data_IF_639359367669
#
_entry.id   IF_639359367669
#
_cell.length_a   1.000
_cell.length_b   1.000
_cell.length_c   1.000
_cell.angle_alpha   90.00
_cell.angle_beta   90.00
_cell.angle_gamma   90.00
#
_symmetry.space_group_name_H-M   'P 1'
#
loop_
_entity.id
_entity.type
_entity.pdbx_description
1 polymer ?
#
# COMPACT_ATOMS: atom_id res chain seq x y z
N UNK A 1 -3.24 -9.39 -2.25
CA UNK A 1 -3.10 -8.73 -3.34
C UNK A 1 -2.42 -9.71 -4.78
N UNK A 2 -3.69 -9.51 -5.82
CA UNK A 2 -3.36 -10.76 -6.72
C UNK A 2 -2.55 -9.72 -7.82
N UNK A 3 -2.39 -8.58 -8.20
CA UNK A 3 -2.28 -7.83 -9.25
C UNK A 3 -1.66 -6.54 -8.85
N UNK A 4 -0.63 -6.09 -9.46
CA UNK A 4 0.02 -4.63 -8.93
C UNK A 4 -0.44 -3.50 -10.38
N UNK A 5 -0.79 -4.55 -11.21
CA UNK A 5 -0.67 -3.31 -12.82
C UNK A 5 -1.65 -3.86 -13.66
N UNK A 6 -2.58 -4.58 -13.25
CA UNK A 6 -3.88 -4.35 -13.82
C UNK A 6 -4.55 -3.22 -14.59
N UNK A 7 -3.60 -2.89 -15.84
CA UNK A 7 -3.74 -1.61 -16.39
C UNK A 7 -5.08 -1.21 -17.63
N UNK A 8 -5.73 -2.65 -18.31
CA UNK A 8 -6.53 -3.20 -18.87
C UNK A 8 -6.83 -4.63 -18.90
N UNK A 9 -8.19 -4.65 -19.06
CA UNK A 9 -8.83 -6.09 -19.21
C UNK A 9 -9.45 -6.42 -20.46
N UNK A 10 -9.05 -7.12 -21.32
CA UNK A 10 -9.09 -7.78 -22.77
C UNK A 10 -10.38 -8.34 -22.75
N UNK A 11 -11.15 -8.75 -21.40
CA UNK A 11 -12.56 -9.29 -21.57
C UNK A 11 -13.52 -8.20 -21.83
N UNK A 12 -13.43 -7.17 -21.17
CA UNK A 12 -14.38 -5.71 -21.36
C UNK A 12 -13.83 -4.80 -22.76
N UNK A 13 -12.76 -4.62 -22.74
CA UNK A 13 -12.02 -3.98 -24.28
C UNK A 13 -11.14 -4.87 -25.16
N UNK A 14 -12.10 -5.83 -25.41
CA UNK A 14 -11.57 -6.74 -26.25
C UNK A 14 -10.60 -6.24 -27.94
N UNK A 15 -11.38 -4.70 -28.16
CA UNK A 15 -10.73 -4.32 -29.47
C UNK A 15 -9.91 -2.95 -29.48
N UNK A 16 -9.96 -2.73 -28.25
CA UNK A 16 -8.71 -1.50 -27.74
C UNK A 16 -7.97 -1.63 -25.75
N UNK A 17 -6.86 -1.17 -25.44
CA UNK A 17 -6.40 -1.04 -24.37
C UNK A 17 -8.04 -0.04 -23.94
N UNK A 18 -8.13 -0.33 -22.25
CA UNK A 18 -8.65 0.16 -21.24
C UNK A 18 -7.66 1.75 -21.05
N UNK A 19 -7.91 2.80 -20.73
CA UNK A 19 -7.55 4.12 -20.38
C UNK A 19 -7.68 3.94 -18.90
N UNK A 20 -6.49 3.69 -17.64
CA UNK A 20 -7.03 3.19 -16.52
C UNK A 20 -6.58 4.93 -15.59
N UNK A 21 -6.23 5.89 -16.29
CA UNK A 21 -6.72 7.52 -15.79
C UNK A 21 -8.07 8.03 -15.88
N UNK A 22 -8.94 7.33 -16.92
CA UNK A 22 -10.13 7.77 -17.21
C UNK A 22 -11.11 6.96 -16.80
N UNK A 23 -11.06 5.67 -16.74
CA UNK A 23 -11.77 4.53 -16.14
C UNK A 23 -10.38 3.66 -15.01
N UNK A 24 -11.30 3.77 -13.73
CA UNK A 24 -10.56 3.19 -12.85
C UNK A 24 -11.23 2.09 -12.19
N UNK A 25 -12.51 1.76 -13.18
CA UNK A 25 -12.93 0.14 -13.38
C UNK A 25 -12.01 -1.15 -13.11
N UNK A 26 -12.26 -1.61 -12.41
CA UNK A 26 -10.56 -3.16 -12.54
C UNK A 26 -12.39 -3.85 -12.96
N UNK A 27 -12.16 -4.11 -14.42
CA UNK A 27 -13.13 -4.84 -14.97
C UNK A 27 -12.87 -6.72 -14.97
N UNK A 28 -13.50 -7.68 -14.49
CA UNK A 28 -13.36 -9.15 -14.36
C UNK A 28 -12.75 -9.62 -15.86
N UNK A 29 -11.73 -10.33 -15.65
CA UNK A 29 -10.74 -10.59 -16.85
C UNK A 29 -10.63 -12.42 -16.31
N UNK A 30 -10.40 -13.20 -17.61
CA UNK A 30 -11.00 -15.01 -16.93
C UNK A 30 -11.81 -15.13 -16.63
N UNK A 31 -11.83 -16.46 -16.01
CA UNK A 31 -12.72 -17.28 -15.94
C UNK A 31 -14.08 -17.63 -16.50
N UNK A 32 -13.90 -17.73 -18.26
CA UNK A 32 -14.18 -17.58 -19.45
C UNK A 32 -15.56 -16.75 -19.31
N UNK A 33 -15.14 -15.11 -19.02
CA UNK A 33 -15.69 -14.43 -19.17
C UNK A 33 -15.69 -13.40 -20.42
N UNK A 34 -16.81 -13.32 -21.62
CA UNK A 34 -16.97 -13.05 -22.65
C UNK A 34 -16.34 -11.83 -22.93
N UNK A 35 -15.72 -11.90 -24.32
CA UNK A 35 -15.27 -10.37 -24.78
C UNK A 35 -16.42 -10.04 -24.60
N UNK A 36 -16.38 -8.51 -24.59
CA UNK A 36 -16.81 -6.97 -24.45
C UNK A 36 -18.04 -7.32 -23.48
N UNK A 37 -18.49 -8.40 -22.26
CA UNK A 37 -18.42 -8.44 -20.51
C UNK A 37 -17.94 -7.79 -19.99
N UNK A 38 -18.75 -6.56 -19.47
CA UNK A 38 -18.47 -5.08 -18.85
C UNK A 38 -18.61 -6.10 -16.71
N UNK A 39 -18.28 -6.89 -16.42
CA UNK A 39 -18.30 -7.35 -14.91
C UNK A 39 -16.82 -6.75 -13.98
N UNK A 40 -17.62 -6.92 -13.16
CA UNK A 40 -16.66 -5.51 -12.08
C UNK A 40 -16.24 -6.31 -10.98
N UNK A 41 -14.95 -6.09 -10.56
CA UNK A 41 -14.25 -6.38 -9.02
C UNK A 41 -14.22 -5.15 -7.88
N UNK A 42 -13.90 -4.46 -8.75
CA UNK A 42 -14.04 -2.62 -7.80
C UNK A 42 -13.29 -2.05 -8.53
N UNK A 43 -13.65 -0.46 -8.10
CA UNK A 43 -12.66 0.41 -8.75
C UNK A 43 -10.44 0.45 -7.90
N UNK A 44 -9.87 0.25 -8.86
CA UNK A 44 -8.39 0.23 -9.13
C UNK A 44 -7.96 -0.94 -8.37
N UNK A 45 -8.77 -2.44 -8.22
CA UNK A 45 -8.20 -3.82 -7.82
C UNK A 45 -7.77 -4.52 -8.98
N UNK A 46 -6.53 -4.79 -7.90
CA UNK A 46 -5.08 -5.50 -8.84
C UNK A 46 -4.80 -3.89 -9.54
N UNK A 47 -4.72 -3.12 -9.31
CA UNK A 47 -4.27 -1.70 -9.88
C UNK A 47 -3.67 -0.94 -8.85
N UNK A 48 -2.15 -1.13 -8.80
CA UNK A 48 -1.26 -0.05 -7.51
C UNK A 48 -0.46 1.22 -8.00
N UNK A 49 -0.22 0.39 -9.60
CA UNK A 49 0.97 1.55 -10.32
C UNK A 49 -0.45 1.61 -11.47
N UNK A 50 0.09 2.80 -12.14
CA UNK A 50 -0.74 3.50 -13.09
C UNK A 50 0.49 3.04 -14.85
N UNK A 51 0.53 2.90 -15.95
CA UNK A 51 1.46 3.27 -17.05
C UNK A 51 1.64 5.08 -17.26
N UNK A 52 3.10 4.97 -17.71
CA UNK A 52 3.63 6.48 -18.21
C UNK A 52 1.93 7.03 -18.96
N UNK A 53 1.72 8.35 -18.64
CA UNK A 53 0.48 9.23 -19.06
C UNK A 53 1.53 8.91 -20.90
N UNK A 54 2.04 9.14 -21.12
CA UNK A 54 2.22 9.18 -22.73
C UNK A 54 2.05 7.96 -23.15
N UNK A 55 1.70 6.70 -22.35
CA UNK A 55 1.52 5.57 -22.93
C UNK A 55 0.67 4.93 -22.32
N UNK A 56 -0.76 5.96 -21.61
CA UNK A 56 -1.76 5.33 -20.99
C UNK A 56 -2.50 4.43 -21.49
N UNK A 57 -2.50 4.93 -22.92
CA UNK A 57 -3.46 4.19 -23.83
C UNK A 57 -2.97 3.74 -25.27
N UNK A 58 -1.93 2.33 -25.35
CA UNK A 58 -1.60 1.99 -26.06
C UNK A 58 -2.40 2.65 -27.91
N UNK A 59 -1.42 2.89 -28.82
CA UNK A 59 -1.78 3.26 -29.98
C UNK A 59 -2.90 4.52 -30.20
N UNK A 60 -2.63 4.82 -28.75
CA UNK A 60 -3.79 6.32 -28.73
C UNK A 60 -2.69 8.03 -28.26
N UNK A 61 -1.80 7.00 -27.88
CA UNK A 61 -1.27 8.53 -26.56
C UNK A 61 0.40 8.43 -27.04
N UNK A 62 1.07 7.45 -27.95
CA UNK A 62 2.53 7.46 -28.60
C UNK A 62 2.51 6.48 -29.04
N UNK A 63 2.61 6.29 -30.08
CA UNK A 63 3.67 4.63 -31.13
C UNK A 63 4.75 4.50 -30.99
N UNK A 64 5.85 5.46 -30.10
CA UNK A 64 7.00 5.15 -29.68
C UNK A 64 7.54 4.26 -28.65
N UNK A 65 8.34 3.79 -28.50
CA UNK A 65 8.65 3.33 -27.29
C UNK A 65 8.90 4.07 -26.19
N UNK A 66 7.97 3.85 -24.50
CA UNK A 66 8.16 4.85 -23.63
C UNK A 66 8.80 3.91 -23.15
N UNK A 67 10.01 4.84 -22.34
CA UNK A 67 11.07 3.99 -21.54
C UNK A 67 11.31 4.89 -19.38
N UNK A 68 9.54 5.72 -19.45
CA UNK A 68 9.53 6.44 -18.06
C UNK A 68 9.27 5.10 -17.03
N UNK A 69 9.36 5.42 -15.86
CA UNK A 69 8.96 4.32 -14.69
C UNK A 69 6.91 4.41 -14.83
N UNK A 70 6.94 3.19 -14.28
CA UNK A 70 5.00 3.46 -13.72
C UNK A 70 5.36 4.42 -12.82
N UNK A 71 3.58 5.13 -13.02
CA UNK A 71 3.28 5.91 -11.91
C UNK A 71 2.82 5.27 -10.85
N UNK A 72 3.44 5.43 -9.37
CA UNK A 72 2.69 4.77 -8.11
C UNK A 72 1.48 5.70 -7.65
N UNK A 73 0.55 4.86 -7.25
CA UNK A 73 -0.69 5.58 -6.63
C UNK A 73 -0.51 5.92 -5.20
N UNK A 74 -1.19 6.34 -4.69
CA UNK A 74 -1.30 7.36 -3.32
C UNK A 74 -1.55 5.93 -2.38
N UNK A 75 -2.16 4.61 -2.66
CA UNK A 75 -2.89 3.25 -2.13
C UNK A 75 -1.47 2.56 -2.50
N UNK A 76 -0.18 2.87 -3.21
CA UNK A 76 0.68 2.00 -3.09
C UNK A 76 1.76 2.91 -1.91
N UNK A 77 2.16 4.10 -2.14
CA UNK A 77 2.85 4.92 -1.43
C UNK A 77 2.06 4.84 0.34
N UNK A 78 0.72 4.75 0.65
CA UNK A 78 0.13 4.15 1.72
C UNK A 78 0.94 2.94 2.64
N UNK A 79 0.63 1.67 0.97
CA UNK A 79 0.75 0.39 1.53
C UNK A 79 2.88 0.51 2.07
N UNK A 80 3.79 1.16 0.66
CA UNK A 80 4.83 1.09 1.50
C UNK A 80 5.35 1.66 2.61
N UNK A 81 4.37 2.68 3.34
CA UNK A 81 4.58 3.51 4.30
C UNK A 81 3.91 2.81 5.44
N UNK A 82 3.10 1.76 5.76
CA UNK A 82 2.40 0.44 6.46
C UNK A 82 3.75 -0.51 6.16
N UNK A 83 4.38 -0.51 5.49
CA UNK A 83 5.32 -1.61 5.44
C UNK A 83 6.88 -1.13 6.24
N UNK A 84 7.13 0.13 6.30
CA UNK A 84 8.18 0.90 6.93
C UNK A 84 7.54 0.80 8.32
N UNK A 85 6.50 0.69 8.99
CA UNK A 85 6.19 0.78 10.19
C UNK A 85 6.25 0.01 10.82
N UNK A 86 6.03 -1.10 9.81
CA UNK A 86 6.00 -2.57 10.35
C UNK A 86 7.81 -2.88 10.92
N UNK A 87 8.42 -2.70 9.60
CA UNK A 87 9.64 -2.51 10.28
C UNK A 87 10.41 -2.07 11.29
N UNK A 88 9.74 -0.95 11.42
CA UNK A 88 9.95 -0.22 12.50
C UNK A 88 9.38 -0.85 13.98
N UNK A 89 8.37 -1.18 13.70
CA UNK A 89 7.87 -2.25 15.07
C UNK A 89 9.23 -3.84 15.24
N UNK A 90 9.30 -4.32 13.95
CA UNK A 90 9.97 -5.26 14.64
C UNK A 90 11.61 -5.34 14.89
N UNK A 91 12.03 -4.06 14.36
CA UNK A 91 13.34 -3.60 15.01
C UNK A 91 13.17 -3.05 16.56
N UNK A 92 12.20 -2.17 17.00
CA UNK A 92 12.00 -2.49 18.57
C UNK A 92 11.75 -3.44 19.21
N UNK A 93 11.04 -4.48 18.95
CA UNK A 93 10.67 -5.49 19.28
C UNK A 93 12.39 -6.77 19.42
N UNK A 94 13.21 -6.32 18.23
CA UNK A 94 14.43 -7.05 18.31
C UNK A 94 15.31 -6.52 19.12
N UNK A 95 15.35 -5.16 19.32
CA UNK A 95 15.86 -4.35 20.27
C UNK A 95 15.65 -4.48 21.68
N UNK A 96 14.65 -4.73 22.43
CA UNK A 96 13.56 -4.80 23.55
C UNK A 96 14.57 -6.71 23.82
N UNK A 97 14.14 -7.83 22.78
CA UNK A 97 14.43 -8.45 23.46
C UNK A 97 16.02 -9.02 23.73
N UNK A 98 17.41 -7.82 23.14
CA UNK A 98 18.21 -8.01 23.20
C UNK A 98 19.25 -6.97 24.31
N UNK A 99 17.59 -6.26 25.00
CA UNK A 99 18.38 -5.32 26.24
C UNK A 99 18.61 -6.10 27.63
N UNK A 100 19.35 -5.66 28.06
CA UNK A 100 19.54 -6.70 29.82
C UNK A 100 19.25 -5.17 30.73
N UNK A 101 19.94 -3.79 30.71
CA UNK A 101 19.66 -2.91 31.12
C UNK A 101 18.64 -2.24 31.52
N UNK A 102 17.20 -2.45 31.49
CA UNK A 102 16.15 -2.35 31.34
C UNK A 102 15.91 -2.69 32.52
N UNK A 103 15.07 -1.73 33.25
CA UNK A 103 14.07 -1.66 34.37
C UNK A 103 12.81 -2.30 34.01
N UNK A 104 11.99 -3.01 34.75
CA UNK A 104 10.74 -3.72 34.59
C UNK A 104 9.62 -2.54 33.90
N UNK A 105 10.07 -1.39 34.48
CA UNK A 105 9.11 -0.36 34.21
C UNK A 105 9.60 0.05 32.80
N UNK A 106 10.57 0.57 32.73
CA UNK A 106 10.82 0.55 31.40
C UNK A 106 10.63 0.03 30.13
N UNK A 107 11.11 -1.26 30.36
CA UNK A 107 10.35 -2.85 29.54
C UNK A 107 8.88 -2.73 29.28
N UNK A 108 8.16 -2.24 30.39
CA UNK A 108 6.53 -2.70 29.94
C UNK A 108 6.44 -1.06 29.10
N UNK A 109 7.09 -0.14 29.07
CA UNK A 109 6.81 1.22 28.56
C UNK A 109 6.94 0.88 26.56
N UNK A 110 7.90 0.30 26.77
CA UNK A 110 8.77 -0.24 25.17
C UNK A 110 8.05 -1.26 24.53
N UNK A 111 7.49 -2.31 25.45
CA UNK A 111 6.45 -3.39 24.93
C UNK A 111 5.45 -2.80 24.90
N UNK A 112 4.55 -1.80 25.53
CA UNK A 112 3.36 -1.16 24.82
C UNK A 112 3.28 -0.43 23.71
N UNK A 113 4.53 0.14 23.04
CA UNK A 113 4.61 0.43 21.88
C UNK A 113 4.76 -0.58 20.51
N UNK A 114 4.62 -1.67 20.74
CA UNK A 114 4.16 -2.68 19.87
C UNK A 114 3.07 -3.20 19.72
N UNK A 115 1.96 -2.82 20.26
CA UNK A 115 0.46 -3.04 19.62
C UNK A 115 0.29 -1.47 19.37
N UNK A 116 -0.72 -1.77 18.40
CA UNK A 116 -1.50 -1.09 17.53
C UNK A 116 -2.52 0.01 18.31
N UNK A 117 -2.50 0.60 19.08
CA UNK A 117 -4.19 1.40 19.58
C UNK A 117 -4.72 1.93 19.05
N UNK A 118 -6.58 1.82 19.19
CA UNK A 118 -7.47 2.01 18.71
C UNK A 118 -7.57 3.28 18.52
N UNK A 119 -7.03 4.48 18.23
CA UNK A 119 -6.78 5.10 18.13
C UNK A 119 -6.44 5.64 16.72
N UNK A 120 -5.83 4.49 16.00
CA UNK A 120 -4.43 4.57 14.64
C UNK A 120 -5.88 3.46 13.99
N UNK A 121 -6.14 2.07 14.66
CA UNK A 121 -7.60 1.10 13.94
C UNK A 121 -7.82 0.21 15.23
N UNK A 122 -9.44 0.14 15.25
CA UNK A 122 -9.78 -0.29 16.09
C UNK A 122 -10.43 -1.70 15.60
N UNK A 123 -9.73 -2.34 14.15
CA UNK A 123 -10.15 -3.80 13.12
C UNK A 123 -9.79 -3.17 12.18
N UNK A 124 -9.45 -4.10 11.75
CA UNK A 124 -9.84 -4.82 9.85
C UNK A 124 -10.22 -3.68 8.88
N UNK A 125 -11.09 -3.04 9.38
CA UNK A 125 -11.70 -2.13 8.26
C UNK A 125 -12.44 -1.24 9.41
N UNK A 126 -11.73 -0.60 10.64
CA UNK A 126 -12.22 0.87 10.83
C UNK A 126 -11.05 1.41 11.38
N UNK A 127 -10.63 2.30 10.85
CA UNK A 127 -9.38 2.86 10.86
C UNK A 127 -9.88 4.78 10.92
N UNK A 128 -8.72 5.22 11.49
CA UNK A 128 -8.63 6.66 12.21
C UNK A 128 -8.61 7.54 10.51
N UNK A 129 -9.47 8.43 10.74
CA UNK A 129 -9.38 9.65 9.41
C UNK A 129 -8.47 10.73 9.96
N UNK A 130 -8.16 10.70 11.53
CA UNK A 130 -7.09 11.91 11.88
C UNK A 130 -5.73 10.58 11.80
N UNK A 131 -4.61 11.74 10.84
CA UNK A 131 -3.23 11.08 11.29
C UNK A 131 -2.36 11.03 12.32
N UNK A 132 -3.08 12.49 12.63
CA UNK A 132 -2.01 12.60 13.95
C UNK A 132 -1.53 11.61 14.79
N UNK A 133 -2.44 10.72 15.53
CA UNK A 133 -2.11 9.49 16.25
C UNK A 133 -1.11 7.97 15.42
N UNK A 134 -1.07 8.31 14.36
CA UNK A 134 -0.02 7.33 13.44
C UNK A 134 1.25 7.92 13.52
N UNK A 135 1.24 9.54 12.79
CA UNK A 135 2.74 9.74 13.13
C UNK A 135 3.14 10.03 14.63
N UNK A 136 2.46 10.52 15.65
CA UNK A 136 3.09 10.73 17.08
C UNK A 136 3.40 9.42 17.68
N UNK A 137 2.81 8.05 17.00
CA UNK A 137 2.96 6.73 17.32
C UNK A 137 4.46 6.19 16.67
N UNK A 138 4.54 6.88 15.68
CA UNK A 138 6.08 6.42 14.62
C UNK A 138 6.97 6.87 15.51
N UNK A 139 7.04 8.70 15.74
CA UNK A 139 8.22 9.13 16.59
C UNK A 139 8.37 8.49 18.05
N UNK A 140 7.23 8.03 18.99
CA UNK A 140 8.10 7.19 19.94
C UNK A 140 8.86 5.79 19.66
N UNK A 141 8.08 5.06 18.57
CA UNK A 141 8.68 3.88 18.24
C UNK A 141 9.88 4.39 18.27
N UNK A 142 10.31 5.20 17.07
CA UNK A 142 11.89 5.17 16.65
C UNK A 142 13.00 5.93 17.99
N UNK A 143 12.01 7.22 18.77
CA UNK A 143 12.68 7.69 20.04
C UNK A 143 13.01 6.29 20.81
N UNK A 144 12.51 5.45 20.93
CA UNK A 144 12.55 3.81 21.41
C UNK A 144 14.04 3.40 21.34
N UNK A 145 13.58 3.11 19.80
CA UNK A 145 14.53 2.96 19.37
C UNK A 145 15.94 3.21 19.19
N UNK A 146 15.84 4.74 19.51
CA UNK A 146 17.49 5.34 19.47
C UNK A 146 17.96 4.97 20.67
N UNK A 147 17.36 5.18 21.72
CA UNK A 147 17.36 5.14 22.63
C UNK A 147 18.31 3.59 23.46
N UNK A 148 17.73 2.14 22.66
CA UNK A 148 17.64 0.89 22.62
C UNK A 148 19.08 0.21 21.92
N UNK A 149 19.54 1.11 20.82
CA UNK A 149 20.73 0.88 19.93
C UNK A 149 21.75 2.14 20.54
N UNK A 150 21.47 2.92 21.40
CA UNK A 150 22.81 3.84 22.27
C UNK A 150 23.68 2.49 23.09
#
# INVERSE_FOLDING_TARGET
MWATNYWTSDAAYPNEAQDPYLDPMSYVSGYDTPAGAKRFWGNGDGRLYYPPLACAKPGKTQDAPNFEPPVASIRFEMLREGLEDYEMLYLLREKLASAKDLSPAERAEYEALLTVPESITSSMTQFSTDPAPIYQRRAKVAEAIEVLVK
#
